data_IF_504877693590
#
_entry.id   IF_504877693590
#
_cell.length_a   1.000
_cell.length_b   1.000
_cell.length_c   1.000
_cell.angle_alpha   90.00
_cell.angle_beta   90.00
_cell.angle_gamma   90.00
#
_symmetry.space_group_name_H-M   'P 1'
#
loop_
_entity.id
_entity.type
_entity.pdbx_description
1 polymer ?
#
# COMPACT_ATOMS: atom_id res chain seq x y z
N UNK A 1 -30.88 3.59 17.61
CA UNK A 1 -29.40 3.70 17.99
C UNK A 1 -28.69 2.49 16.78
N UNK A 2 -28.65 3.16 15.45
CA UNK A 2 -27.93 1.91 14.60
C UNK A 2 -26.60 2.75 13.98
N UNK A 3 -25.47 3.41 15.03
CA UNK A 3 -24.45 3.97 14.58
C UNK A 3 -23.16 3.32 14.33
N UNK A 4 -23.17 2.09 14.03
CA UNK A 4 -21.97 0.89 14.42
C UNK A 4 -21.36 0.60 12.95
N UNK A 5 -21.92 0.89 11.66
CA UNK A 5 -21.12 -0.38 10.88
C UNK A 5 -20.42 0.61 9.34
N UNK A 6 -20.70 1.79 9.47
CA UNK A 6 -20.52 2.75 8.55
C UNK A 6 -18.47 3.08 8.41
N UNK A 7 -18.32 2.63 9.22
CA UNK A 7 -16.92 3.30 9.88
C UNK A 7 -15.71 2.28 8.99
N UNK A 8 -16.37 0.76 8.95
CA UNK A 8 -15.86 -0.04 8.61
C UNK A 8 -15.58 -0.20 7.43
N UNK A 9 -16.51 0.02 6.31
CA UNK A 9 -16.10 -0.12 5.18
C UNK A 9 -15.32 1.09 4.41
N UNK A 10 -15.53 2.11 4.55
CA UNK A 10 -14.58 3.69 4.57
C UNK A 10 -13.06 3.10 4.59
N UNK A 11 -12.80 2.71 5.95
CA UNK A 11 -11.69 2.10 6.10
C UNK A 11 -10.90 1.00 5.08
N UNK A 12 -11.72 0.23 5.13
CA UNK A 12 -11.21 -0.89 4.23
C UNK A 12 -10.95 -0.35 2.29
N UNK A 13 -11.83 0.61 2.11
CA UNK A 13 -12.08 1.40 0.70
C UNK A 13 -10.28 1.88 0.68
N UNK A 14 -10.27 2.41 1.74
CA UNK A 14 -8.97 3.37 1.31
C UNK A 14 -7.46 2.28 1.72
N UNK A 15 -7.98 1.45 2.16
CA UNK A 15 -6.85 0.96 2.47
C UNK A 15 -5.99 -0.12 0.96
N UNK A 16 -7.55 -0.69 0.38
CA UNK A 16 -7.74 -1.44 -1.06
C UNK A 16 -7.11 -0.28 -2.23
N UNK A 17 -7.38 1.39 -1.91
CA UNK A 17 -7.51 1.86 -2.56
C UNK A 17 -5.78 2.21 -3.27
N UNK A 18 -5.20 2.96 -1.93
CA UNK A 18 -3.69 3.22 -1.88
C UNK A 18 -2.45 2.09 -3.06
N UNK A 19 -3.33 0.60 -2.23
CA UNK A 19 -2.59 -0.48 -2.84
C UNK A 19 -2.62 -0.59 -4.30
N UNK A 20 -4.56 -0.29 -4.92
CA UNK A 20 -4.36 -0.83 -6.42
C UNK A 20 -4.33 0.78 -7.49
N UNK A 21 -3.57 2.05 -6.44
CA UNK A 21 -3.13 3.00 -6.85
C UNK A 21 -1.49 2.75 -7.29
N UNK A 22 -1.37 2.31 -6.34
CA UNK A 22 0.57 2.12 -5.99
C UNK A 22 0.89 1.29 -7.27
N UNK A 23 -0.01 -0.17 -7.38
CA UNK A 23 0.13 -0.90 -8.63
C UNK A 23 -0.35 -0.35 -9.58
N UNK A 24 -1.11 0.57 -10.19
CA UNK A 24 -1.28 1.10 -11.31
C UNK A 24 -0.14 1.93 -11.68
N UNK A 25 0.48 3.07 -10.44
CA UNK A 25 2.10 3.32 -10.99
C UNK A 25 3.03 2.69 -11.20
N UNK A 26 3.43 1.65 -10.35
CA UNK A 26 4.11 0.69 -11.38
C UNK A 26 3.79 0.13 -12.62
N UNK A 27 2.80 0.02 -13.08
CA UNK A 27 2.39 -0.15 -14.55
C UNK A 27 2.81 0.91 -15.74
N UNK A 28 2.38 1.76 -14.76
CA UNK A 28 3.03 3.02 -15.66
C UNK A 28 4.57 3.23 -15.64
N UNK A 29 5.32 2.50 -14.99
CA UNK A 29 6.89 3.31 -14.45
C UNK A 29 6.87 4.05 -13.72
N UNK A 30 6.32 4.44 -12.64
CA UNK A 30 5.89 5.60 -12.00
C UNK A 30 5.97 5.01 -10.63
N UNK A 31 7.62 4.06 -10.23
CA UNK A 31 7.60 3.75 -8.89
C UNK A 31 7.86 4.33 -7.91
N UNK A 32 8.17 5.59 -7.81
CA UNK A 32 8.66 6.51 -6.93
C UNK A 32 7.38 7.00 -6.47
N UNK A 33 6.39 7.34 -7.48
CA UNK A 33 5.54 7.62 -6.43
C UNK A 33 4.29 6.77 -6.19
N UNK A 34 4.29 5.06 -7.26
CA UNK A 34 3.94 4.25 -6.31
C UNK A 34 4.30 3.69 -4.78
N UNK A 35 5.63 4.37 -4.85
CA UNK A 35 6.18 3.82 -2.87
C UNK A 35 5.74 5.03 -2.14
N UNK A 36 5.78 5.90 -2.60
CA UNK A 36 5.01 7.18 -1.91
C UNK A 36 3.46 7.04 -1.47
N UNK A 37 3.00 6.33 -1.95
CA UNK A 37 1.34 6.19 -1.98
C UNK A 37 1.68 5.00 -1.06
N UNK A 38 2.44 3.94 -1.17
CA UNK A 38 2.23 2.64 -0.45
C UNK A 38 2.58 2.91 0.80
N UNK A 39 3.79 3.54 1.27
CA UNK A 39 4.63 4.26 2.38
C UNK A 39 3.28 4.90 3.27
N UNK A 40 2.64 6.34 3.04
CA UNK A 40 1.54 7.00 3.23
C UNK A 40 0.59 5.79 3.50
N UNK A 41 0.04 4.86 2.81
CA UNK A 41 -0.74 3.73 3.09
C UNK A 41 -0.50 2.85 4.36
N UNK A 42 0.66 2.07 3.84
CA UNK A 42 0.65 0.93 5.22
C UNK A 42 0.88 1.85 6.65
N UNK A 43 1.34 3.28 6.40
CA UNK A 43 1.62 4.09 7.80
C UNK A 43 0.12 4.25 8.60
N UNK A 44 -0.99 4.22 7.57
CA UNK A 44 -2.41 4.44 7.89
C UNK A 44 -2.89 2.87 8.41
N UNK A 45 -2.77 1.85 7.96
CA UNK A 45 -3.20 0.75 7.50
C UNK A 45 -2.10 -0.52 7.36
N UNK A 46 -1.02 -0.16 8.98
CA UNK A 46 -0.07 -1.39 9.25
C UNK A 46 -0.19 -2.35 9.38
N UNK A 47 -1.52 -2.65 9.71
CA UNK A 47 -1.78 -4.60 9.00
C UNK A 47 -2.48 -4.97 8.08
N UNK A 48 -2.27 -4.39 7.00
CA UNK A 48 -3.13 -4.12 5.59
C UNK A 48 -1.73 -4.74 4.90
N UNK A 49 -1.65 -6.29 4.56
CA UNK A 49 -0.79 -6.98 4.15
C UNK A 49 -0.77 -7.18 2.62
N UNK A 50 -1.57 -6.95 1.86
CA UNK A 50 -1.84 -6.55 0.41
C UNK A 50 -0.71 -5.08 0.34
N UNK A 51 -0.94 -4.23 1.18
CA UNK A 51 -0.45 -2.84 1.54
C UNK A 51 1.14 -2.95 1.35
N UNK A 52 1.70 -4.71 2.13
CA UNK A 52 3.10 -4.02 2.31
C UNK A 52 3.44 -4.70 1.39
N UNK A 53 2.74 -5.70 0.92
CA UNK A 53 2.95 -6.58 -0.42
C UNK A 53 3.60 -5.38 -1.70
N UNK A 54 2.91 -4.95 -1.99
CA UNK A 54 2.56 -3.50 -3.07
C UNK A 54 3.91 -3.17 -2.72
N UNK A 55 3.97 -2.57 -1.26
CA UNK A 55 5.31 -1.67 -0.82
C UNK A 55 6.37 -2.29 -1.59
N UNK A 56 6.43 -3.15 -1.18
CA UNK A 56 7.98 -4.62 -1.51
C UNK A 56 7.94 -4.83 -2.91
N UNK A 57 7.27 -4.81 -3.36
CA UNK A 57 7.45 -4.57 -5.27
C UNK A 57 7.53 -3.23 -5.81
N UNK A 58 7.05 -2.14 -4.91
CA UNK A 58 8.01 -0.94 -5.40
C UNK A 58 9.18 -0.62 -4.99
N UNK A 59 9.53 -0.86 -3.75
CA UNK A 59 10.84 -1.39 -3.54
C UNK A 59 11.89 -2.07 -4.12
N UNK A 60 11.44 -3.52 -4.97
CA UNK A 60 12.36 -3.91 -5.84
C UNK A 60 12.09 -3.32 -6.96
N UNK A 61 10.57 -2.85 -7.50
CA UNK A 61 11.24 -2.04 -8.80
C UNK A 61 12.24 -0.65 -8.93
N UNK A 62 12.34 -0.53 -7.65
CA UNK A 62 13.23 0.92 -7.55
C UNK A 62 14.87 0.15 -6.96
N UNK A 63 14.56 -1.09 -7.29
CA UNK A 63 16.21 -2.14 -6.79
C UNK A 63 16.75 -1.47 -5.37
N UNK A 64 15.82 -1.23 -4.47
CA UNK A 64 15.74 -1.33 -3.21
C UNK A 64 15.69 -2.40 -2.67
N UNK A 65 16.64 -3.45 -2.59
CA UNK A 65 16.10 -4.57 -2.41
C UNK A 65 16.08 -5.12 -0.83
N UNK A 66 16.52 -4.35 -0.07
CA UNK A 66 17.08 -4.47 1.63
C UNK A 66 15.92 -3.52 1.96
N UNK A 67 15.52 -2.95 1.42
CA UNK A 67 14.01 -2.34 2.15
C UNK A 67 12.57 -3.51 1.90
N UNK A 68 12.62 -3.97 0.39
CA UNK A 68 12.02 -4.95 -0.19
C UNK A 68 12.12 -6.00 0.84
N UNK A 69 12.81 -6.16 1.07
CA UNK A 69 13.12 -7.57 2.02
C UNK A 69 12.61 -7.52 3.84
N UNK A 70 12.54 -6.10 4.25
CA UNK A 70 12.58 -5.97 5.56
C UNK A 70 10.70 -5.58 5.96
N UNK A 71 9.63 -6.05 4.37
CA UNK A 71 8.56 -5.44 4.15
C UNK A 71 7.94 -6.97 3.95
N UNK A 72 8.71 -8.02 3.76
CA UNK A 72 8.26 -9.08 3.45
C UNK A 72 8.55 -10.20 4.38
N UNK A 73 9.39 -9.68 5.66
CA UNK A 73 10.01 -10.25 7.00
C UNK A 73 8.89 -10.24 7.67
#
# INVERSE_FOLDING_TARGET
MAEGQDKILESGSDSILFAHKAFKFLENQQSEEALSICEEGVKRFPFYAEGHFILGKCYQTLKKYDDAKNEYE
#
